data_IF_037412278323
#
_entry.id   IF_037412278323
#
_cell.length_a   1.000
_cell.length_b   1.000
_cell.length_c   1.000
_cell.angle_alpha   90.00
_cell.angle_beta   90.00
_cell.angle_gamma   90.00
#
_symmetry.space_group_name_H-M   'P 1'
#
loop_
_entity.id
_entity.type
_entity.pdbx_description
1 polymer ?
#
# COMPACT_ATOMS: atom_id res chain seq x y z
N UNK A 1 -15.09 12.61 25.51
CA UNK A 1 -14.12 13.11 24.77
C UNK A 1 -13.89 11.95 23.65
N UNK A 2 -14.20 12.86 21.95
CA UNK A 2 -14.07 11.86 21.07
C UNK A 2 -12.96 11.64 21.10
N UNK A 3 -12.22 10.60 21.16
CA UNK A 3 -10.50 10.10 21.31
C UNK A 3 -9.93 10.64 19.09
N UNK A 4 -10.09 11.47 19.01
CA UNK A 4 -9.54 11.80 17.47
C UNK A 4 -8.38 11.50 16.79
N UNK A 5 -7.39 10.91 17.86
CA UNK A 5 -6.28 10.09 17.59
C UNK A 5 -6.71 8.60 16.47
N UNK A 6 -7.42 7.89 17.23
CA UNK A 6 -7.84 6.75 16.24
C UNK A 6 -8.40 7.14 14.88
N UNK A 7 -9.27 8.02 14.65
CA UNK A 7 -9.69 8.26 13.02
C UNK A 7 -8.40 9.23 12.33
N UNK A 8 -7.72 9.59 12.95
CA UNK A 8 -6.55 9.84 12.22
C UNK A 8 -5.83 9.32 11.67
N UNK A 9 -5.40 8.47 12.58
CA UNK A 9 -4.36 6.87 12.84
C UNK A 9 -4.99 6.21 11.27
N UNK A 10 -6.72 5.87 11.09
CA UNK A 10 -6.85 5.23 10.07
C UNK A 10 -6.99 5.94 9.10
N UNK A 11 -6.84 7.49 8.57
CA UNK A 11 -6.21 8.29 7.72
C UNK A 11 -5.42 8.02 7.25
N UNK A 12 -4.33 8.23 7.91
CA UNK A 12 -2.78 7.90 7.48
C UNK A 12 -2.80 6.27 7.49
N UNK A 13 -3.11 5.57 7.64
CA UNK A 13 -2.95 3.97 7.66
C UNK A 13 -3.46 3.67 6.04
N UNK A 14 -4.94 4.75 5.67
CA UNK A 14 -5.64 4.52 4.02
C UNK A 14 -4.26 4.89 3.21
N UNK A 15 -3.97 5.65 3.74
CA UNK A 15 -2.75 6.67 2.54
C UNK A 15 -1.54 5.82 2.63
N UNK A 16 -1.09 5.57 3.90
CA UNK A 16 0.23 4.36 3.67
C UNK A 16 -0.07 3.43 2.40
N UNK A 17 -1.36 3.18 2.74
CA UNK A 17 -1.44 1.43 2.04
C UNK A 17 -1.59 2.13 0.65
N UNK A 18 -2.36 3.22 -0.10
CA UNK A 18 -2.81 3.44 -1.18
C UNK A 18 -1.43 3.77 -1.46
N UNK A 19 -0.16 4.10 -1.19
CA UNK A 19 1.34 4.84 -1.55
C UNK A 19 1.75 3.37 -1.66
N UNK A 20 1.62 2.51 -0.82
CA UNK A 20 2.62 0.80 -0.91
C UNK A 20 1.76 0.61 -2.36
N UNK A 21 0.36 0.12 -2.24
CA UNK A 21 -0.29 -0.06 -3.63
C UNK A 21 0.62 0.00 -4.90
N UNK A 22 -0.05 1.72 -5.06
CA UNK A 22 1.04 2.35 -6.14
C UNK A 22 2.32 2.27 -6.74
N UNK A 23 3.03 2.17 -5.50
CA UNK A 23 4.56 1.90 -5.44
C UNK A 23 4.80 0.57 -5.84
N UNK A 24 3.94 -0.57 -5.40
CA UNK A 24 4.14 -2.31 -6.18
C UNK A 24 3.48 -1.97 -7.31
N UNK A 25 2.27 -1.41 -7.50
CA UNK A 25 1.95 -1.40 -9.31
C UNK A 25 3.24 -0.80 -10.31
N UNK A 26 3.99 0.69 -9.69
CA UNK A 26 5.25 0.97 -10.23
C UNK A 26 6.31 0.04 -10.92
N UNK A 27 6.46 -1.12 -9.17
CA UNK A 27 7.57 -1.76 -9.42
C UNK A 27 7.32 -3.28 -10.58
N UNK A 28 5.86 -3.97 -10.13
CA UNK A 28 5.10 -4.79 -11.45
C UNK A 28 5.61 -3.95 -12.63
N UNK A 29 4.96 -2.48 -12.95
CA UNK A 29 5.19 -2.22 -14.67
C UNK A 29 6.73 -1.95 -15.05
N UNK A 30 7.82 -1.80 -14.34
CA UNK A 30 9.05 -2.19 -14.41
C UNK A 30 9.72 -3.12 -14.49
N UNK A 31 8.88 -4.44 -13.74
CA UNK A 31 9.72 -5.71 -13.40
C UNK A 31 9.12 -5.95 -15.31
N UNK A 32 8.14 -5.75 -15.49
CA UNK A 32 7.87 -6.33 -17.03
C UNK A 32 8.75 -6.58 -18.26
N UNK A 33 9.74 -5.26 -17.93
CA UNK A 33 10.96 -4.86 -18.55
C UNK A 33 11.71 -5.96 -18.46
N UNK A 34 12.53 -6.49 -17.70
CA UNK A 34 13.30 -6.87 -16.40
C UNK A 34 13.93 -8.10 -16.40
N UNK A 35 14.68 -8.63 -16.02
CA UNK A 35 14.99 -10.28 -16.30
C UNK A 35 14.83 -10.35 -14.62
N UNK A 36 14.35 -11.54 -14.40
CA UNK A 36 13.28 -11.91 -13.22
C UNK A 36 13.92 -11.77 -12.11
N UNK A 37 15.45 -12.19 -12.32
CA UNK A 37 16.52 -12.36 -11.12
C UNK A 37 17.09 -11.08 -10.79
N UNK A 38 16.90 -9.89 -11.52
CA UNK A 38 17.64 -9.01 -11.08
C UNK A 38 16.58 -7.77 -10.76
N UNK A 39 14.90 -8.08 -10.98
CA UNK A 39 13.71 -7.96 -10.42
C UNK A 39 13.39 -7.95 -8.86
N UNK A 40 13.75 -9.17 -8.69
CA UNK A 40 13.85 -9.98 -7.19
C UNK A 40 14.94 -9.06 -6.17
N UNK A 41 15.50 -8.66 -6.60
CA UNK A 41 17.22 -8.25 -5.45
C UNK A 41 16.24 -7.14 -5.41
N UNK A 42 15.60 -6.32 -6.78
CA UNK A 42 15.46 -4.93 -6.53
C UNK A 42 14.56 -4.41 -5.84
N UNK A 43 13.53 -5.58 -5.78
CA UNK A 43 12.05 -5.38 -5.06
C UNK A 43 12.44 -5.86 -3.66
N UNK A 44 13.64 -6.66 -3.52
CA UNK A 44 13.54 -7.23 -1.68
C UNK A 44 13.99 -5.69 -1.08
N UNK A 45 15.39 -5.08 -1.74
CA UNK A 45 15.78 -3.82 -1.01
C UNK A 45 14.99 -3.07 -0.79
N UNK A 46 14.03 -2.41 -2.07
CA UNK A 46 13.02 -1.86 -1.62
C UNK A 46 12.12 -2.19 -0.80
N UNK A 47 11.76 -2.77 -0.72
CA UNK A 47 10.96 -3.39 0.66
C UNK A 47 11.42 -3.55 1.93
N UNK A 48 12.98 -4.00 2.09
CA UNK A 48 13.01 -3.52 3.08
C UNK A 48 13.21 -2.36 3.52
N UNK A 49 13.83 -1.60 3.03
CA UNK A 49 13.51 -0.22 3.07
C UNK A 49 12.30 0.62 3.37
N UNK A 50 11.32 0.30 2.59
CA UNK A 50 10.08 0.60 3.34
C UNK A 50 10.03 0.27 4.65
N UNK A 51 9.80 -1.02 4.91
CA UNK A 51 9.65 -1.88 6.47
C UNK A 51 10.57 -0.61 7.00
N UNK A 52 11.68 -0.56 7.00
CA UNK A 52 12.48 -0.03 8.00
C UNK A 52 12.16 1.50 8.13
N UNK A 53 11.64 2.19 7.18
CA UNK A 53 11.27 3.78 7.12
C UNK A 53 10.23 3.56 7.95
N UNK A 54 8.98 2.57 7.56
CA UNK A 54 7.73 2.74 7.94
C UNK A 54 7.68 2.55 9.76
N UNK A 55 8.62 1.22 10.25
CA UNK A 55 8.79 0.90 11.89
C UNK A 55 8.76 2.33 12.37
N UNK A 56 10.26 2.65 11.44
CA UNK A 56 10.99 4.16 12.69
C UNK A 56 9.34 5.16 12.35
N UNK A 57 8.53 5.34 11.25
CA UNK A 57 7.73 6.26 11.23
C UNK A 57 6.51 5.97 12.05
N UNK A 58 6.31 4.53 12.30
CA UNK A 58 5.43 4.04 13.32
C UNK A 58 5.58 4.30 14.90
N UNK A 59 6.86 3.76 15.00
CA UNK A 59 7.60 4.09 16.20
C UNK A 59 7.73 5.76 16.95
N UNK A 60 8.11 7.03 15.80
CA UNK A 60 7.78 8.03 16.42
C UNK A 60 6.58 8.29 16.64
N UNK A 61 5.91 8.14 16.05
CA UNK A 61 3.85 8.41 16.09
C UNK A 61 3.28 7.68 17.10
N UNK A 62 4.15 6.63 17.49
CA UNK A 62 3.73 6.22 18.98
C UNK A 62 4.13 6.74 20.19
N UNK A 63 5.60 7.20 19.69
CA UNK A 63 5.44 8.10 21.37
C UNK A 63 4.80 9.67 20.83
N UNK A 64 4.78 10.07 20.28
CA UNK A 64 4.04 11.55 19.68
C UNK A 64 2.50 11.56 20.27
N UNK A 65 1.64 10.69 19.89
CA UNK A 65 0.54 10.11 19.68
C UNK A 65 0.07 9.37 20.73
N UNK A 66 0.25 8.03 21.43
CA UNK A 66 0.39 6.98 21.61
C UNK A 66 -0.13 5.75 20.81
N UNK A 67 -0.48 5.01 21.63
CA UNK A 67 -1.36 3.57 20.91
C UNK A 67 -2.08 3.43 20.04
N UNK A 68 -2.94 4.76 20.65
CA UNK A 68 -4.46 4.86 20.03
C UNK A 68 -3.97 5.25 18.54
N UNK A 69 -3.15 5.87 17.85
CA UNK A 69 -3.11 6.24 16.48
C UNK A 69 -2.15 4.74 15.99
N UNK A 70 -1.60 4.48 16.68
CA UNK A 70 -0.59 2.79 15.63
C UNK A 70 -2.13 1.86 15.19
N UNK A 71 -3.18 1.59 16.99
CA UNK A 71 -4.71 1.09 16.35
C UNK A 71 -5.12 1.58 15.35
N UNK A 72 -5.44 3.02 15.22
CA UNK A 72 -6.17 3.34 14.31
C UNK A 72 -5.05 2.93 12.78
N UNK A 73 -3.63 3.12 12.55
CA UNK A 73 -3.38 2.76 11.54
C UNK A 73 -3.05 1.56 10.77
N UNK A 74 -3.22 0.81 11.80
CA UNK A 74 -3.28 -0.61 11.97
C UNK A 74 -4.62 -1.12 11.00
N UNK A 75 -5.78 -0.71 11.74
CA UNK A 75 -6.93 -0.60 11.26
C UNK A 75 -7.38 -0.29 9.63
N UNK A 76 -6.81 1.04 9.51
CA UNK A 76 -7.11 1.79 8.15
C UNK A 76 -5.87 0.65 7.33
N UNK A 77 -4.75 0.41 7.54
CA UNK A 77 -3.95 -0.23 6.52
C UNK A 77 -5.31 -1.63 6.26
N UNK A 78 -6.28 -2.53 7.02
CA UNK A 78 -6.42 -3.52 7.28
C UNK A 78 -7.57 -3.39 6.01
N UNK A 79 -8.56 -2.25 6.56
CA UNK A 79 -9.78 -1.89 5.32
C UNK A 79 -8.93 -1.23 3.86
N UNK A 80 -7.94 -0.80 4.34
CA UNK A 80 -7.53 -0.36 2.66
C UNK A 80 -7.45 -2.41 2.39
N UNK A 81 -6.62 -3.00 2.64
CA UNK A 81 -5.95 -4.46 2.19
C UNK A 81 -7.38 -5.14 1.60
N UNK A 82 -8.85 -5.14 3.01
CA UNK A 82 -10.08 -5.79 2.71
C UNK A 82 -10.95 -5.10 1.07
N UNK A 83 -10.77 -4.11 1.40
CA UNK A 83 -11.42 -3.61 0.14
C UNK A 83 -10.43 -3.66 -1.31
N UNK A 84 -9.41 -3.37 -1.11
CA UNK A 84 -8.49 -3.49 -2.72
C UNK A 84 -8.83 -5.31 -2.86
N UNK A 85 -8.66 -6.44 -1.97
CA UNK A 85 -8.76 -7.26 -1.98
C UNK A 85 -10.19 -7.77 -2.77
N UNK A 86 -11.17 -6.68 -2.32
CA UNK A 86 -12.63 -7.16 -2.52
C UNK A 86 -12.78 -6.48 -4.47
N UNK A 87 -12.47 -5.49 -3.76
CA UNK A 87 -12.41 -5.22 -5.76
C UNK A 87 -11.73 -5.77 -6.74
N UNK A 88 -10.55 -6.21 -6.62
CA UNK A 88 -9.67 -7.09 -6.94
C UNK A 88 -10.42 -8.31 -7.62
N UNK A 89 -11.22 -8.76 -6.13
CA UNK A 89 -12.20 -10.51 -6.73
C UNK A 89 -13.42 -9.90 -7.38
N UNK A 90 -13.75 -8.76 -7.52
CA UNK A 90 -14.68 -7.98 -7.92
C UNK A 90 -15.16 -8.05 -9.69
N UNK A 91 -13.47 -7.62 -9.89
CA UNK A 91 -13.64 -7.16 -10.66
C UNK A 91 -12.07 -6.90 -11.39
N UNK A 92 -11.96 -8.23 -12.11
CA UNK A 92 -10.43 -8.42 -12.58
C UNK A 92 -10.30 -7.34 -13.63
N UNK A 93 -11.25 -6.57 -14.36
CA UNK A 93 -11.09 -5.33 -15.32
C UNK A 93 -10.35 -4.32 -14.26
N UNK A 94 -10.68 -4.53 -13.12
CA UNK A 94 -10.22 -3.15 -12.45
C UNK A 94 -8.56 -3.15 -12.13
N UNK A 95 -8.44 -4.36 -11.92
CA UNK A 95 -6.99 -4.92 -11.65
C UNK A 95 -6.08 -4.33 -12.79
N UNK A 96 -6.54 -4.88 -14.47
CA UNK A 96 -6.05 -4.68 -15.64
C UNK A 96 -6.19 -2.93 -15.87
N UNK A 97 -7.28 -2.60 -15.34
CA UNK A 97 -7.25 -0.91 -15.44
C UNK A 97 -6.45 0.12 -14.56
N UNK A 98 -5.69 -0.68 -13.64
CA UNK A 98 -4.85 -0.28 -12.40
C UNK A 98 -3.56 -0.40 -12.59
N UNK A 99 -3.31 -1.91 -13.70
CA UNK A 99 -1.49 -2.37 -14.13
C UNK A 99 -1.55 -1.65 -15.69
N UNK A 100 -2.56 -1.27 -16.38
CA UNK A 100 -2.00 -0.95 -17.84
C UNK A 100 -2.84 -0.17 -18.22
N UNK A 101 -3.09 1.06 -17.09
CA UNK A 101 -4.30 2.22 -17.34
C UNK A 101 -5.14 2.35 -18.08
N UNK A 102 -5.53 3.99 -17.97
CA UNK A 102 -6.92 4.02 -18.46
C UNK A 102 -6.99 4.20 -19.91
N UNK A 103 -7.34 2.90 -20.79
CA UNK A 103 -7.14 2.08 -21.96
C UNK A 103 -6.35 1.00 -22.66
N UNK A 104 -6.32 -0.16 -21.36
CA UNK A 104 -5.22 -0.93 -21.40
C UNK A 104 -6.50 -2.25 -21.86
N UNK A 105 -6.03 -2.08 -23.47
CA UNK A 105 -6.47 -3.22 -24.58
C UNK A 105 -7.65 -3.44 -25.05
N UNK A 106 -8.54 -3.07 -25.80
CA UNK A 106 -9.36 -3.50 -26.62
C UNK A 106 -9.00 -3.98 -27.89
N UNK A 107 -8.14 -4.96 -27.85
CA UNK A 107 -8.05 -5.84 -28.60
C UNK A 107 -7.04 -7.14 -28.24
N UNK A 108 -8.20 -8.04 -27.80
CA UNK A 108 -8.13 -9.34 -28.40
C UNK A 108 -9.56 -9.22 -28.92
#
# INVERSE_FOLDING_TARGET
MYNITVPIGLAVGLVLFGISVWLNLKVLKTAEKMPPREAAKQISVRYMGRIAALTVLLGLLAWLAGLDIIIGILWGMFLGSLVFLVATRSEWSFFERLVNGPGGRLSQ
#
